data_IF_545565593151
#
_entry.id   IF_545565593151
#
_cell.length_a   1.000
_cell.length_b   1.000
_cell.length_c   1.000
_cell.angle_alpha   90.00
_cell.angle_beta   90.00
_cell.angle_gamma   90.00
#
_symmetry.space_group_name_H-M   'P 1'
#
loop_
_entity.id
_entity.type
_entity.pdbx_description
1 polymer ?
#
# COMPACT_ATOMS: atom_id res chain seq x y z
N UNK A 1 -13.27 -1.76 -12.71
CA UNK A 1 -13.84 -2.74 -12.78
C UNK A 1 -12.77 -4.04 -13.28
N UNK A 2 -12.27 -4.49 -11.72
CA UNK A 2 -10.87 -5.78 -11.97
C UNK A 2 -11.40 -6.69 -13.01
N UNK A 3 -12.17 -7.79 -13.14
CA UNK A 3 -13.31 -8.60 -13.12
C UNK A 3 -12.60 -10.17 -12.96
N UNK A 4 -11.52 -10.01 -11.56
CA UNK A 4 -11.13 -11.61 -11.17
C UNK A 4 -12.17 -12.15 -10.48
N UNK A 5 -12.45 -13.41 -10.56
CA UNK A 5 -13.05 -14.48 -9.78
C UNK A 5 -12.92 -13.74 -8.10
N UNK A 6 -13.58 -13.87 -7.64
CA UNK A 6 -13.33 -13.85 -5.71
C UNK A 6 -13.35 -14.65 -5.14
N UNK A 7 -12.66 -15.10 -3.56
CA UNK A 7 -12.18 -16.47 -2.65
C UNK A 7 -13.58 -16.21 -2.18
N UNK A 8 -13.96 -17.97 -2.19
CA UNK A 8 -14.79 -18.23 -1.17
C UNK A 8 -14.64 -18.40 -0.11
N UNK A 9 -14.66 -17.67 0.79
CA UNK A 9 -13.40 -16.97 2.21
C UNK A 9 -14.35 -18.36 3.26
N UNK A 10 -15.38 -18.46 3.37
CA UNK A 10 -15.77 -19.29 4.32
C UNK A 10 -15.75 -20.86 4.16
N UNK A 11 -15.61 -21.34 2.48
CA UNK A 11 -15.03 -22.53 2.17
C UNK A 11 -13.38 -22.82 3.08
N UNK A 12 -12.89 -21.59 2.51
CA UNK A 12 -11.35 -21.71 2.54
C UNK A 12 -10.81 -21.34 4.33
N UNK A 13 -11.59 -21.23 5.37
CA UNK A 13 -11.40 -21.24 6.36
C UNK A 13 -12.19 -22.03 6.61
N UNK A 14 -12.84 -22.69 6.46
CA UNK A 14 -13.35 -24.66 6.60
C UNK A 14 -12.45 -25.68 6.41
N UNK A 15 -11.68 -25.31 5.64
CA UNK A 15 -10.22 -25.87 5.27
C UNK A 15 -9.04 -25.70 5.92
N UNK A 16 -8.65 -24.34 6.83
CA UNK A 16 -8.38 -24.29 7.50
C UNK A 16 -6.82 -23.41 6.15
N UNK A 17 -7.40 -23.06 5.17
CA UNK A 17 -6.94 -21.39 4.32
C UNK A 17 -5.73 -22.43 3.56
N UNK A 18 -5.48 -23.96 3.25
CA UNK A 18 -4.42 -24.50 2.86
C UNK A 18 -4.30 -24.15 1.13
N UNK A 19 -4.67 -23.48 0.12
CA UNK A 19 -4.58 -22.67 -0.90
C UNK A 19 -3.36 -21.21 -0.45
N UNK A 20 -3.81 -20.30 0.39
CA UNK A 20 -3.18 -19.36 1.11
C UNK A 20 -1.72 -20.12 1.64
N UNK A 21 -1.87 -20.57 2.07
CA UNK A 21 -1.00 -21.15 3.42
C UNK A 21 0.30 -21.58 1.96
N UNK A 22 0.30 -22.28 0.73
CA UNK A 22 1.09 -22.90 -0.04
C UNK A 22 1.61 -21.79 -0.95
N UNK A 23 0.19 -20.88 -1.53
CA UNK A 23 0.87 -19.04 -1.80
C UNK A 23 2.31 -18.62 -1.56
N UNK A 24 1.64 -18.21 0.49
CA UNK A 24 2.60 -17.97 1.10
C UNK A 24 3.77 -18.35 1.26
N UNK A 25 3.95 -19.65 1.23
CA UNK A 25 5.21 -20.34 1.25
C UNK A 25 5.93 -20.29 0.26
N UNK A 26 5.42 -20.61 -1.22
CA UNK A 26 5.70 -20.41 -2.17
C UNK A 26 6.69 -18.85 -3.03
N UNK A 27 5.73 -17.76 -1.80
CA UNK A 27 6.41 -16.37 -2.09
C UNK A 27 7.13 -16.02 -1.31
N UNK A 28 7.77 -16.44 -0.17
CA UNK A 28 8.83 -16.50 0.81
C UNK A 28 10.00 -17.44 0.62
N UNK A 29 9.87 -18.17 -0.09
CA UNK A 29 10.62 -19.14 -0.88
C UNK A 29 11.58 -18.38 -2.27
N UNK A 30 10.31 -17.64 -2.52
CA UNK A 30 11.26 -16.56 -3.90
C UNK A 30 11.97 -15.16 -3.09
N UNK A 31 11.22 -14.91 -2.06
CA UNK A 31 11.95 -13.38 -1.83
C UNK A 31 11.67 -13.19 -0.14
N UNK A 32 12.12 -12.54 0.51
CA UNK A 32 12.82 -12.38 1.90
C UNK A 32 11.40 -11.68 2.12
N UNK A 33 10.94 -10.72 1.97
CA UNK A 33 9.36 -9.66 1.88
C UNK A 33 8.86 -9.75 0.98
N UNK A 34 6.82 -9.59 1.27
CA UNK A 34 6.18 -9.83 0.19
C UNK A 34 5.54 -8.77 0.60
N UNK A 35 5.14 -7.84 -0.72
CA UNK A 35 4.26 -6.88 -0.38
C UNK A 35 3.05 -7.31 -0.85
N UNK A 36 1.80 -7.49 0.23
CA UNK A 36 0.47 -7.99 -0.34
C UNK A 36 -0.60 -6.87 -1.23
N UNK A 37 -0.40 -6.86 -2.52
CA UNK A 37 -1.43 -5.91 -2.88
C UNK A 37 -2.54 -5.56 -2.46
N UNK A 38 -3.80 -4.59 -2.61
CA UNK A 38 -5.49 -4.68 -2.22
C UNK A 38 -5.09 -5.48 -0.72
N UNK A 39 -4.42 -5.42 0.17
CA UNK A 39 -4.62 -5.47 1.44
C UNK A 39 -5.85 -5.45 2.28
N UNK A 40 -6.67 -4.30 2.11
CA UNK A 40 -7.94 -4.05 2.45
C UNK A 40 -8.74 -5.69 1.94
N UNK A 41 -8.80 -6.10 1.17
CA UNK A 41 -9.43 -7.01 0.86
C UNK A 41 -9.61 -7.86 1.76
N UNK A 42 -8.82 -8.27 2.43
CA UNK A 42 -8.77 -9.30 4.13
C UNK A 42 -9.46 -8.72 4.81
N UNK A 43 -9.91 -7.49 5.20
CA UNK A 43 -11.03 -7.37 5.98
C UNK A 43 -11.94 -7.07 4.96
N UNK A 44 -12.61 -6.43 4.10
CA UNK A 44 -13.63 -6.54 3.36
C UNK A 44 -13.16 -6.36 1.75
N UNK A 45 -13.71 -7.32 1.19
CA UNK A 45 -13.83 -7.00 -0.48
C UNK A 45 -15.04 -6.45 -1.46
N UNK A 46 -14.66 -5.81 -2.29
CA UNK A 46 -16.18 -4.62 -3.04
C UNK A 46 -16.20 -6.53 -4.14
N UNK A 47 -17.71 -6.56 -3.83
CA UNK A 47 -18.14 -7.84 -4.87
C UNK A 47 -19.09 -7.40 -5.98
N UNK A 48 -18.98 -7.28 -7.13
CA UNK A 48 -20.04 -7.01 -7.84
C UNK A 48 -20.16 -7.92 -8.75
N UNK A 49 -21.42 -8.23 -9.01
CA UNK A 49 -21.96 -9.34 -10.39
C UNK A 49 -21.50 -9.57 -11.01
N UNK A 50 -20.92 -10.85 -11.85
CA UNK A 50 -20.18 -11.36 -13.13
C UNK A 50 -21.34 -10.44 -14.15
N UNK A 51 -20.81 -10.00 -14.96
CA UNK A 51 -21.05 -9.62 -16.21
C UNK A 51 -21.63 -7.99 -16.33
N UNK A 52 -21.70 -7.40 -14.81
CA UNK A 52 -21.99 -5.78 -14.71
C UNK A 52 -20.91 -5.09 -15.41
N UNK A 53 -21.81 -3.98 -16.31
CA UNK A 53 -20.92 -2.53 -16.84
C UNK A 53 -19.77 -2.26 -16.39
N UNK A 54 -19.83 -1.60 -14.85
CA UNK A 54 -19.47 -1.32 -14.09
C UNK A 54 -19.47 -1.59 -12.53
N UNK A 55 -18.57 -1.17 -12.12
CA UNK A 55 -18.16 -1.35 -10.79
C UNK A 55 -19.45 -0.83 -9.20
N UNK A 56 -19.99 0.21 -10.19
CA UNK A 56 -21.73 1.01 -9.03
C UNK A 56 -22.05 -0.14 -8.45
N UNK A 57 -22.73 -1.37 -8.80
CA UNK A 57 -23.80 -1.75 -8.26
C UNK A 57 -22.82 -3.05 -7.43
N UNK A 58 -21.71 -3.37 -6.91
CA UNK A 58 -21.51 -3.68 -5.83
C UNK A 58 -21.65 -3.78 -4.77
N UNK A 59 -21.21 -4.56 -3.91
CA UNK A 59 -21.13 -4.43 -2.48
C UNK A 59 -19.85 -5.15 -1.51
N UNK A 60 -19.85 -4.09 -0.57
CA UNK A 60 -18.91 -5.13 0.82
C UNK A 60 -19.49 -6.35 1.14
N UNK A 61 -18.59 -7.01 1.08
CA UNK A 61 -18.48 -8.49 1.48
C UNK A 61 -17.42 -8.61 2.59
N UNK A 62 -17.78 -9.25 4.05
CA UNK A 62 -16.23 -9.54 5.01
C UNK A 62 -15.37 -10.35 4.30
N UNK A 63 -14.23 -10.00 4.55
CA UNK A 63 -12.96 -11.22 4.41
C UNK A 63 -12.75 -11.92 5.16
N UNK A 64 -11.54 -12.91 5.45
CA UNK A 64 -11.11 -13.89 6.28
C UNK A 64 -10.47 -13.11 7.65
N UNK A 65 -10.47 -11.57 7.36
CA UNK A 65 -9.30 -11.11 8.79
C UNK A 65 -8.22 -11.43 9.20
N UNK A 66 -7.83 -11.81 10.46
CA UNK A 66 -6.49 -12.27 10.79
C UNK A 66 -6.69 -13.88 10.56
N UNK A 67 -7.94 -14.48 10.94
CA UNK A 67 -8.08 -15.66 11.02
C UNK A 67 -6.61 -16.39 9.77
N UNK A 68 -6.80 -15.79 8.71
CA UNK A 68 -5.74 -16.55 7.75
C UNK A 68 -4.21 -15.91 7.84
N UNK A 69 -3.94 -15.14 8.55
CA UNK A 69 -3.00 -14.59 9.02
C UNK A 69 -2.35 -15.63 9.76
N UNK A 70 -3.19 -15.56 11.33
CA UNK A 70 -2.84 -16.57 12.28
C UNK A 70 -2.01 -18.31 12.00
N UNK A 71 -3.40 -18.46 10.81
CA UNK A 71 -2.87 -20.08 10.17
C UNK A 71 -1.65 -19.87 9.54
N UNK A 72 -1.38 -19.49 8.90
CA UNK A 72 -0.15 -18.67 8.04
C UNK A 72 1.02 -19.13 8.94
N UNK A 73 1.00 -17.76 10.34
CA UNK A 73 1.92 -17.70 11.07
C UNK A 73 2.21 -19.08 11.82
N UNK A 74 1.10 -19.57 12.47
CA UNK A 74 1.45 -20.85 12.78
C UNK A 74 1.64 -21.62 11.96
N UNK A 75 1.78 -22.04 10.81
CA UNK A 75 2.51 -23.12 9.35
C UNK A 75 3.91 -22.75 9.13
N UNK A 76 3.99 -21.32 9.14
CA UNK A 76 5.52 -21.06 8.35
C UNK A 76 6.06 -20.13 8.78
N UNK A 77 5.69 -19.58 10.19
CA UNK A 77 6.45 -19.09 11.10
C UNK A 77 6.27 -17.67 11.05
N UNK A 78 7.04 -16.31 11.88
CA UNK A 78 7.10 -14.79 11.24
C UNK A 78 6.96 -14.90 10.05
N UNK A 79 6.52 -14.23 9.52
CA UNK A 79 6.39 -13.67 7.67
C UNK A 79 6.86 -12.51 7.57
N UNK A 80 7.59 -11.68 7.01
CA UNK A 80 7.98 -10.20 6.57
C UNK A 80 6.72 -9.65 5.37
N UNK A 81 5.71 -9.10 5.73
CA UNK A 81 4.38 -8.78 5.07
C UNK A 81 4.46 -7.01 4.77
N UNK A 82 4.60 -6.34 3.55
CA UNK A 82 4.38 -5.15 3.71
C UNK A 82 2.59 -5.48 2.96
N UNK A 83 1.87 -4.48 3.62
CA UNK A 83 0.34 -4.40 3.10
C UNK A 83 0.10 -2.80 2.32
N UNK A 84 0.06 -3.38 1.31
CA UNK A 84 -0.52 -2.14 0.21
C UNK A 84 -1.98 -1.68 0.65
N UNK A 85 -1.94 -0.38 1.50
CA UNK A 85 -2.93 0.18 2.40
C UNK A 85 -2.95 1.66 1.61
N UNK A 86 -3.23 1.97 0.52
CA UNK A 86 -3.19 3.01 -0.27
C UNK A 86 -5.11 3.61 -0.59
N UNK A 87 -4.95 4.71 -1.17
CA UNK A 87 -6.50 4.69 -1.23
C UNK A 87 -7.13 5.30 0.36
N UNK A 88 -8.80 4.72 0.25
CA UNK A 88 -9.87 5.42 1.12
C UNK A 88 -9.14 4.18 2.27
N UNK A 89 -8.78 4.19 3.29
CA UNK A 89 -9.12 2.69 3.91
C UNK A 89 -9.76 3.32 5.55
N UNK A 90 -10.25 2.23 5.62
CA UNK A 90 -11.41 2.25 6.78
C UNK A 90 -10.62 1.93 8.11
N UNK A 91 -10.78 2.41 9.21
CA UNK A 91 -10.21 2.12 10.56
C UNK A 91 -9.95 0.29 10.80
N UNK A 92 -11.32 -0.26 10.72
CA UNK A 92 -10.82 -1.80 10.92
C UNK A 92 -9.26 -2.17 9.90
N UNK A 93 -9.25 -1.97 8.67
CA UNK A 93 -8.50 -2.02 7.60
C UNK A 93 -6.87 -1.92 8.15
N UNK A 94 -7.00 -0.77 8.94
CA UNK A 94 -5.90 -0.18 10.32
C UNK A 94 -5.84 -0.94 11.00
N UNK A 95 -6.76 -1.44 11.54
CA UNK A 95 -6.87 -2.71 13.09
C UNK A 95 -6.47 -4.17 12.57
N UNK A 96 -6.76 -4.32 11.45
CA UNK A 96 -6.22 -5.60 10.98
C UNK A 96 -4.19 -5.50 10.78
N UNK A 97 -4.07 -4.75 9.84
CA UNK A 97 -3.01 -4.49 9.33
C UNK A 97 -1.93 -4.50 10.91
N UNK A 98 -2.34 -3.23 11.88
CA UNK A 98 -1.16 -2.91 12.87
C UNK A 98 -1.73 -4.35 13.66
N UNK A 99 -2.64 -4.93 14.18
CA UNK A 99 -2.88 -6.10 15.14
C UNK A 99 -1.92 -7.91 14.58
N UNK A 100 -1.52 -7.69 12.95
CA UNK A 100 -0.71 -8.41 12.11
C UNK A 100 0.88 -8.05 12.26
N UNK A 101 1.25 -6.59 12.39
CA UNK A 101 2.06 -6.02 13.19
C UNK A 101 3.19 -5.81 11.33
N UNK A 102 2.39 -5.77 10.15
CA UNK A 102 2.51 -5.19 9.09
C UNK A 102 2.76 -4.05 8.94
N UNK A 103 3.70 -3.37 8.41
CA UNK A 103 4.06 -1.69 7.62
C UNK A 103 3.33 -1.51 6.64
N UNK A 104 2.72 -0.54 6.41
CA UNK A 104 1.81 -0.08 5.66
C UNK A 104 2.62 1.05 4.72
N UNK A 105 1.97 1.66 3.58
CA UNK A 105 2.70 2.05 2.44
C UNK A 105 2.50 3.39 2.27
N UNK A 106 3.07 4.58 2.03
CA UNK A 106 3.21 6.10 1.98
C UNK A 106 3.87 6.85 0.54
N UNK A 107 3.27 7.05 -0.37
CA UNK A 107 3.94 7.46 -1.55
C UNK A 107 4.06 9.33 -1.70
N UNK A 108 4.78 9.77 -1.87
CA UNK A 108 5.41 11.18 -1.59
C UNK A 108 4.88 12.05 -2.68
N UNK A 109 4.33 11.29 -4.08
CA UNK A 109 3.59 12.08 -5.29
C UNK A 109 2.43 12.14 -4.51
N UNK A 110 1.79 11.50 -3.45
CA UNK A 110 0.67 12.47 -3.04
C UNK A 110 0.57 13.01 -1.80
N UNK A 111 1.69 13.48 -1.44
CA UNK A 111 1.75 14.29 -0.34
C UNK A 111 1.24 15.87 -0.26
N UNK A 112 1.68 16.15 -1.82
CA UNK A 112 1.67 17.93 -1.74
C UNK A 112 0.53 18.55 -2.36
N UNK A 113 -0.98 17.51 -2.30
CA UNK A 113 -2.26 17.92 -3.06
C UNK A 113 -3.10 18.56 -1.78
N UNK A 114 -2.60 18.54 -0.63
CA UNK A 114 -4.18 19.36 0.20
C UNK A 114 -3.49 19.54 1.35
N UNK A 115 -4.19 19.14 2.69
CA UNK A 115 -3.55 19.90 3.74
C UNK A 115 -2.79 19.14 4.88
N UNK A 116 -2.00 19.95 5.83
CA UNK A 116 -0.89 19.61 6.77
C UNK A 116 -0.95 18.20 7.04
N UNK A 117 -2.37 17.95 7.24
CA UNK A 117 -2.84 16.35 7.82
C UNK A 117 -2.66 15.41 6.63
N UNK A 118 -2.39 15.63 5.82
CA UNK A 118 -2.16 14.50 4.38
C UNK A 118 -1.19 13.62 5.16
N UNK A 119 -1.44 12.13 4.94
CA UNK A 119 -0.80 11.10 5.84
C UNK A 119 0.21 10.23 4.62
N UNK A 120 0.31 11.09 3.78
CA UNK A 120 1.71 10.86 3.26
C UNK A 120 3.05 11.88 2.86
N UNK A 121 2.81 13.01 4.06
CA UNK A 121 3.85 13.97 4.44
C UNK A 121 4.71 13.18 5.18
N UNK A 122 5.97 13.81 5.42
CA UNK A 122 6.90 12.99 5.90
C UNK A 122 6.61 13.16 7.03
N UNK A 123 6.38 14.01 8.08
CA UNK A 123 5.77 14.49 9.10
C UNK A 123 4.95 13.94 9.88
N UNK A 124 3.75 13.23 9.26
CA UNK A 124 2.60 12.30 9.75
C UNK A 124 3.21 10.80 9.38
N UNK A 125 4.36 10.83 8.72
CA UNK A 125 4.91 9.05 8.83
C UNK A 125 4.70 8.86 9.86
N UNK A 126 4.62 7.09 9.96
CA UNK A 126 4.74 6.35 10.99
C UNK A 126 6.16 5.38 10.78
N UNK A 127 6.65 4.88 12.16
CA UNK A 127 7.69 3.92 11.62
C UNK A 127 7.25 2.46 11.31
N UNK A 128 6.16 1.94 11.56
CA UNK A 128 5.50 1.19 10.83
C UNK A 128 5.06 1.27 9.32
N UNK A 129 5.71 1.76 8.45
CA UNK A 129 5.79 2.01 7.16
C UNK A 129 6.86 1.81 6.24
N UNK A 130 6.45 2.08 4.64
CA UNK A 130 7.31 1.90 4.07
C UNK A 130 7.43 3.29 2.87
N UNK A 131 8.30 4.14 2.97
CA UNK A 131 7.63 5.33 2.45
C UNK A 131 8.64 4.58 0.93
N UNK A 132 7.65 5.57 -0.17
CA UNK A 132 8.34 5.43 -1.63
C UNK A 132 8.00 7.15 -2.33
N UNK A 133 9.11 7.16 -3.58
CA UNK A 133 8.89 8.22 -3.99
C UNK A 133 7.43 8.53 -5.09
N UNK A 134 7.70 7.49 -5.87
CA UNK A 134 6.28 6.69 -6.27
C UNK A 134 6.27 5.43 -6.62
N UNK A 135 5.85 4.53 -6.84
CA UNK A 135 5.14 3.37 -7.23
C UNK A 135 5.67 3.29 -8.99
N UNK A 136 5.28 1.76 -9.43
CA UNK A 136 4.98 1.26 -10.92
C UNK A 136 3.86 1.79 -11.11
N UNK A 137 2.73 2.20 -10.40
CA UNK A 137 1.58 2.91 -10.95
C UNK A 137 1.99 4.73 -11.23
N UNK A 138 2.99 4.86 -10.42
CA UNK A 138 3.15 6.26 -11.12
C UNK A 138 3.96 6.57 -11.97
N UNK A 139 3.84 7.65 -12.27
CA UNK A 139 4.84 8.30 -13.36
C UNK A 139 6.67 8.23 -12.64
N UNK A 140 7.39 8.40 -13.47
CA UNK A 140 9.08 9.07 -13.19
C UNK A 140 8.27 10.12 -11.77
N UNK A 141 9.78 10.59 -10.89
CA UNK A 141 9.33 11.69 -9.82
C UNK A 141 9.55 13.31 -10.93
N UNK A 142 10.11 13.01 -11.79
CA UNK A 142 10.38 13.80 -12.67
C UNK A 142 9.05 14.27 -13.62
N UNK A 143 8.79 13.01 -14.74
CA UNK A 143 7.46 13.48 -15.18
C UNK A 143 5.90 14.16 -14.52
N UNK A 144 6.07 13.24 -13.11
CA UNK A 144 4.78 13.84 -11.95
C UNK A 144 5.21 15.12 -11.74
N UNK A 145 6.03 15.83 -11.54
CA UNK A 145 6.57 17.24 -11.11
C UNK A 145 6.34 17.80 -12.03
N UNK A 146 6.49 17.79 -13.40
CA UNK A 146 6.80 18.77 -14.23
C UNK A 146 4.92 18.35 -15.24
N UNK A 147 4.14 17.50 -14.51
CA UNK A 147 2.92 17.76 -14.97
C UNK A 147 2.10 18.64 -13.46
N UNK A 148 2.59 18.52 -12.35
CA UNK A 148 2.18 19.20 -11.60
C UNK A 148 1.34 20.88 -12.45
N UNK A 149 0.49 21.43 -11.92
CA UNK A 149 0.07 22.58 -11.74
C UNK A 149 1.23 23.05 -10.76
N UNK A 150 1.34 24.83 -11.03
CA UNK A 150 2.21 25.77 -10.60
C UNK A 150 1.60 25.78 -8.49
N UNK A 151 0.55 25.88 -8.67
CA UNK A 151 0.34 26.11 -7.05
C UNK A 151 0.84 24.66 -6.34
N UNK A 152 0.48 23.40 -6.97
CA UNK A 152 1.07 22.51 -6.05
C UNK A 152 2.60 22.02 -6.46
N UNK A 153 3.32 22.94 -7.14
CA UNK A 153 5.05 23.17 -6.99
C UNK A 153 5.36 23.57 -6.25
N UNK A 154 4.21 24.96 -5.88
CA UNK A 154 4.71 25.63 -4.51
C UNK A 154 4.57 25.16 -3.29
N UNK A 155 3.71 24.01 -3.40
CA UNK A 155 3.33 22.82 -2.38
C UNK A 155 4.84 22.40 -1.82
N UNK A 156 5.24 21.72 -2.83
CA UNK A 156 6.35 21.27 -3.00
C UNK A 156 7.59 21.74 -2.28
N UNK A 157 7.81 22.95 -3.23
CA UNK A 157 9.16 24.16 -2.75
C UNK A 157 8.81 24.39 -0.95
N UNK A 158 7.42 24.64 -0.83
CA UNK A 158 7.19 25.27 0.50
C UNK A 158 7.56 23.93 1.69
N UNK A 159 7.18 23.08 1.51
CA UNK A 159 7.21 21.55 2.48
C UNK A 159 9.09 21.87 2.42
N UNK A 160 9.98 21.66 1.21
CA UNK A 160 11.16 21.20 1.60
C UNK A 160 11.83 22.32 1.93
N UNK A 161 11.60 23.87 1.76
CA UNK A 161 12.08 24.67 2.15
C UNK A 161 12.99 24.95 1.24
N UNK A 162 13.20 24.96 0.09
CA UNK A 162 14.23 25.58 -1.01
C UNK A 162 13.76 25.51 -2.47
N UNK A 163 14.20 25.65 -3.41
CA UNK A 163 13.83 25.78 -5.08
C UNK A 163 14.02 24.25 -5.44
N UNK A 164 13.51 23.50 -5.97
CA UNK A 164 13.79 22.61 -6.74
C UNK A 164 14.74 22.34 -7.80
N UNK A 165 16.08 21.98 -7.66
CA UNK A 165 16.92 21.57 -9.03
C UNK A 165 16.18 20.40 -9.31
N UNK A 166 16.64 19.31 -8.72
CA UNK A 166 16.51 18.01 -9.17
C UNK A 166 15.41 17.16 -8.57
N UNK A 167 13.92 17.49 -8.90
CA UNK A 167 12.52 17.11 -8.27
C UNK A 167 12.88 15.26 -7.83
N UNK A 168 13.63 14.66 -8.76
CA UNK A 168 13.96 13.37 -8.07
C UNK A 168 15.28 12.71 -6.76
N UNK A 169 16.15 13.58 -7.24
CA UNK A 169 17.05 13.78 -6.00
C UNK A 169 16.83 14.35 -4.92
N UNK A 170 15.58 15.15 -4.86
CA UNK A 170 14.74 15.98 -3.58
C UNK A 170 14.09 15.28 -2.63
N UNK A 171 13.40 14.66 -4.20
CA UNK A 171 11.87 13.70 -3.29
C UNK A 171 12.80 12.09 -2.61
N UNK A 172 13.77 11.85 -3.21
CA UNK A 172 14.87 10.34 -2.60
C UNK A 172 15.39 11.25 -1.22
N UNK A 173 16.11 12.07 -1.09
CA UNK A 173 16.36 12.24 0.28
C UNK A 173 15.36 12.71 1.10
N UNK A 174 13.64 12.69 0.67
CA UNK A 174 12.96 13.65 1.71
C UNK A 174 12.54 11.76 1.88
N UNK A 175 12.44 10.84 0.90
CA UNK A 175 11.88 9.32 1.36
C UNK A 175 13.10 8.99 2.70
N UNK A 176 14.71 9.37 2.53
CA UNK A 176 15.32 8.97 3.22
C UNK A 176 15.65 9.67 4.57
N UNK A 177 14.80 10.47 4.95
CA UNK A 177 14.65 11.79 6.07
C UNK A 177 13.35 11.00 6.56
N UNK A 178 12.82 10.24 5.70
CA UNK A 178 11.52 9.58 6.57
C UNK A 178 11.68 8.96 8.07
N UNK A 179 10.48 8.80 8.75
CA UNK A 179 10.62 8.00 9.77
C UNK A 179 10.60 6.53 9.91
N UNK A 180 10.30 6.40 8.56
CA UNK A 180 9.62 4.64 7.82
C UNK A 180 10.72 3.91 8.14
N UNK A 181 10.48 2.52 8.44
CA UNK A 181 11.13 1.56 8.36
C UNK A 181 12.07 1.04 7.24
N UNK A 182 11.63 1.32 5.91
CA UNK A 182 12.44 1.10 4.43
C UNK A 182 11.72 2.79 3.51
N UNK A 183 12.50 2.75 3.26
CA UNK A 183 12.66 4.04 1.90
C UNK A 183 13.00 2.87 0.58
N UNK A 184 11.71 3.14 -0.45
CA UNK A 184 12.16 2.64 -1.18
C UNK A 184 11.89 3.30 -2.88
N UNK A 185 12.94 3.21 -3.71
CA UNK A 185 13.05 4.34 -4.36
C UNK A 185 12.88 3.70 -6.03
N UNK A 186 12.01 4.00 -7.08
CA UNK A 186 12.34 3.31 -8.06
C UNK A 186 13.72 3.99 -8.69
N UNK A 187 13.97 2.79 -9.92
CA UNK A 187 15.23 2.85 -10.79
C UNK A 187 15.40 3.86 -11.60
N UNK A 188 13.91 4.40 -12.39
CA UNK A 188 13.92 5.38 -12.71
C UNK A 188 13.71 6.80 -12.37
N UNK A 189 13.88 7.09 -11.23
CA UNK A 189 14.11 7.99 -10.19
C UNK A 189 15.95 8.10 -9.94
N UNK A 190 16.56 6.92 -10.45
CA UNK A 190 18.37 7.49 -10.37
C UNK A 190 19.07 7.74 -11.21
#
# INVERSE_FOLDING_TARGET
LWGNPLYRWERMEQAGFPWWTARFKRAFELTDIVRIDHFRGFESYWSVPAGAPTAESGKWLPGPGSALFEVVQERLGPQSIIAEDLGVITPEVDQLRIGQGYPGMTVLQFAFDGEATNRYLPHNHEPMTVVYTGTHDNDTTQGWFDSLPEHQKNNVRRYLGHALMDPPWDLMRVAQQSVARYAIVPMQDV
#
